data_IF_784276643031
#
_entry.id   IF_784276643031
#
_cell.length_a   1.000
_cell.length_b   1.000
_cell.length_c   1.000
_cell.angle_alpha   90.00
_cell.angle_beta   90.00
_cell.angle_gamma   90.00
#
_symmetry.space_group_name_H-M   'P 1'
#
loop_
_entity.id
_entity.type
_entity.pdbx_description
1 polymer ?
#
# COMPACT_ATOMS: atom_id res chain seq x y z
N UNK A 1 -88.67 -4.83 -14.87
CA UNK A 1 -88.04 -5.72 -13.66
C UNK A 1 -86.57 -4.08 -13.54
N UNK A 2 -87.22 -3.36 -12.40
CA UNK A 2 -86.59 -4.06 -11.18
C UNK A 2 -85.28 -4.19 -11.10
N UNK A 3 -83.88 -3.13 -10.86
CA UNK A 3 -84.32 -2.47 -9.59
C UNK A 3 -82.83 -2.61 -8.85
N UNK A 4 -82.34 -1.04 -8.46
CA UNK A 4 -81.06 -1.28 -7.00
C UNK A 4 -80.10 -1.63 -7.77
N UNK A 5 -78.50 -1.28 -7.24
CA UNK A 5 -78.32 -0.26 -5.79
C UNK A 5 -77.29 0.21 -6.04
N UNK A 6 -76.98 1.29 -6.14
CA UNK A 6 -75.47 2.33 -5.08
C UNK A 6 -74.44 1.89 -5.30
N UNK A 7 -73.44 2.92 -6.41
CA UNK A 7 -73.07 4.05 -5.17
C UNK A 7 -71.87 3.86 -4.60
N UNK A 8 -70.23 4.15 -4.65
CA UNK A 8 -69.48 5.20 -3.90
C UNK A 8 -68.58 4.96 -4.56
N UNK A 9 -67.62 5.66 -5.15
CA UNK A 9 -66.06 6.42 -4.89
C UNK A 9 -65.22 5.89 -5.51
N UNK A 10 -63.94 6.25 -5.98
CA UNK A 10 -63.34 7.93 -5.94
C UNK A 10 -62.33 7.76 -6.99
N UNK A 11 -61.97 8.86 -7.82
CA UNK A 11 -61.01 9.85 -8.28
C UNK A 11 -60.02 8.54 -8.16
N UNK A 12 -59.39 8.73 -9.06
CA UNK A 12 -58.22 9.88 -10.16
C UNK A 12 -56.81 9.04 -10.86
N UNK A 13 -56.61 9.70 -12.38
CA UNK A 13 -55.71 8.88 -12.50
C UNK A 13 -54.15 8.70 -11.84
N UNK A 14 -53.47 7.62 -12.18
CA UNK A 14 -52.03 7.89 -12.31
C UNK A 14 -51.39 8.42 -13.27
N UNK A 15 -50.95 9.81 -13.40
CA UNK A 15 -49.90 9.78 -14.47
C UNK A 15 -48.29 9.40 -13.84
N UNK A 16 -47.69 8.93 -14.87
CA UNK A 16 -46.53 8.03 -14.81
C UNK A 16 -45.16 9.45 -14.45
N UNK A 17 -45.41 9.47 -13.14
CA UNK A 17 -43.83 10.44 -12.86
C UNK A 17 -42.62 9.36 -12.77
N UNK A 18 -41.69 9.36 -13.57
CA UNK A 18 -40.24 8.90 -13.35
C UNK A 18 -39.85 9.53 -12.34
N UNK A 19 -39.53 8.59 -11.34
CA UNK A 19 -38.57 9.19 -10.76
C UNK A 19 -36.91 8.67 -11.19
N UNK A 20 -36.74 10.06 -11.33
CA UNK A 20 -34.70 10.39 -11.39
C UNK A 20 -34.90 10.28 -10.18
N UNK A 21 -33.38 9.21 -9.71
CA UNK A 21 -32.73 9.00 -8.46
C UNK A 21 -31.75 9.81 -8.21
N UNK A 22 -31.41 10.89 -7.61
CA UNK A 22 -30.41 12.26 -7.37
C UNK A 22 -29.08 10.64 -7.44
N UNK A 23 -28.15 11.52 -8.02
CA UNK A 23 -26.69 10.81 -8.03
C UNK A 23 -26.09 12.34 -7.15
N UNK A 24 -26.52 12.32 -6.32
CA UNK A 24 -25.68 13.43 -5.18
C UNK A 24 -25.47 13.11 -4.12
N UNK A 25 -24.44 12.22 -2.99
CA UNK A 25 -24.62 11.73 -1.75
C UNK A 25 -22.94 11.43 -1.90
N UNK A 26 -21.47 11.86 -3.01
CA UNK A 26 -20.11 11.95 -2.42
C UNK A 26 -19.76 12.99 -2.49
N UNK A 27 -20.45 14.38 -1.83
CA UNK A 27 -20.03 15.59 -1.92
C UNK A 27 -19.62 16.22 -0.05
N UNK A 28 -20.00 15.11 0.44
CA UNK A 28 -19.58 15.83 1.90
C UNK A 28 -18.28 14.58 2.98
N UNK A 29 -17.87 13.87 2.31
CA UNK A 29 -16.79 13.21 2.64
C UNK A 29 -15.14 13.86 2.42
N UNK A 30 -15.23 14.92 1.22
CA UNK A 30 -13.79 15.39 0.76
C UNK A 30 -13.67 16.68 1.17
N UNK A 31 -15.03 17.33 1.45
CA UNK A 31 -14.87 18.96 2.17
C UNK A 31 -14.41 18.73 3.66
N UNK A 32 -14.57 17.89 4.48
CA UNK A 32 -14.15 17.45 5.60
C UNK A 32 -12.54 17.27 6.03
N UNK A 33 -11.69 16.63 4.93
CA UNK A 33 -10.46 16.30 4.82
C UNK A 33 -9.51 17.61 3.84
N UNK A 34 -10.20 18.26 3.29
CA UNK A 34 -9.72 19.54 3.05
C UNK A 34 -8.85 20.44 4.23
N UNK A 35 -9.07 20.14 5.39
CA UNK A 35 -8.91 20.72 6.53
C UNK A 35 -8.22 19.85 7.70
N UNK A 36 -8.12 18.61 7.31
CA UNK A 36 -6.97 18.12 8.30
C UNK A 36 -5.63 18.10 7.76
N UNK A 37 -4.86 19.39 8.50
CA UNK A 37 -3.66 20.10 8.68
C UNK A 37 -3.64 18.62 9.61
N UNK A 38 -2.73 18.22 10.26
CA UNK A 38 -1.94 17.49 10.91
C UNK A 38 -0.73 17.91 11.70
N UNK A 39 -1.33 18.69 12.34
CA UNK A 39 -0.73 19.92 13.32
C UNK A 39 0.54 19.01 14.06
N UNK A 40 0.08 18.43 14.66
CA UNK A 40 1.18 17.40 15.15
C UNK A 40 1.54 15.75 14.80
N UNK A 41 3.14 15.85 14.90
CA UNK A 41 3.45 14.41 14.12
C UNK A 41 2.61 13.45 15.58
N UNK A 42 2.20 12.45 14.60
CA UNK A 42 1.46 11.30 15.06
C UNK A 42 2.02 10.97 16.29
N UNK A 43 1.49 10.47 17.07
CA UNK A 43 2.32 9.85 18.37
C UNK A 43 2.44 8.62 18.21
N UNK A 44 3.88 8.52 18.28
CA UNK A 44 4.21 6.81 18.18
C UNK A 44 4.48 5.91 18.82
N UNK A 45 3.98 4.92 19.18
CA UNK A 45 3.53 3.70 19.70
C UNK A 45 4.09 2.44 19.78
N UNK A 46 5.23 1.94 20.34
CA UNK A 46 6.10 0.23 20.21
C UNK A 46 5.42 -0.34 20.53
N UNK A 47 4.66 -1.85 20.20
CA UNK A 47 3.90 -2.51 19.99
C UNK A 47 4.41 -3.91 21.02
N UNK A 48 4.67 -4.24 22.29
CA UNK A 48 4.89 -5.14 22.64
C UNK A 48 3.86 -6.13 23.73
N UNK A 49 2.63 -6.46 22.68
CA UNK A 49 2.30 -7.47 23.16
C UNK A 49 0.70 -7.47 24.50
N UNK A 50 0.78 -6.95 25.15
CA UNK A 50 -0.01 -6.57 26.53
C UNK A 50 -1.67 -6.26 26.02
N UNK A 51 -1.80 -4.88 25.28
CA UNK A 51 -3.66 -4.79 25.34
C UNK A 51 -4.20 -4.49 24.18
N UNK A 52 -4.20 -5.72 23.18
CA UNK A 52 -4.76 -5.10 21.84
C UNK A 52 -5.92 -4.46 21.99
N UNK A 53 -6.58 -3.91 23.32
CA UNK A 53 -7.73 -2.80 23.23
C UNK A 53 -7.54 -1.65 23.07
N UNK A 54 -6.20 -1.46 23.02
CA UNK A 54 -6.01 0.03 22.65
C UNK A 54 -5.70 0.35 21.26
N UNK A 55 -4.89 -0.82 20.66
CA UNK A 55 -5.11 -0.61 19.39
C UNK A 55 -6.86 -0.68 18.81
N UNK A 56 -7.44 -1.61 19.26
CA UNK A 56 -8.68 -1.41 18.94
C UNK A 56 -9.43 0.19 18.40
N UNK A 57 -8.85 0.38 19.94
CA UNK A 57 -9.61 1.82 20.67
C UNK A 57 -9.25 2.89 19.42
N UNK A 58 -7.79 2.96 19.30
CA UNK A 58 -7.64 4.13 18.36
C UNK A 58 -7.85 4.05 16.93
N UNK A 59 -8.00 2.30 16.38
CA UNK A 59 -8.40 2.17 15.21
C UNK A 59 -9.78 2.06 14.97
N UNK A 60 -10.84 2.26 16.17
CA UNK A 60 -12.39 1.65 16.01
C UNK A 60 -13.27 1.92 14.90
N UNK A 61 -12.96 3.34 14.71
CA UNK A 61 -13.73 4.05 13.62
C UNK A 61 -13.00 4.26 11.94
N UNK A 62 -11.91 3.51 11.98
CA UNK A 62 -10.98 4.50 10.83
C UNK A 62 -11.62 3.53 9.60
N UNK A 63 -11.68 4.23 8.68
CA UNK A 63 -12.45 4.06 7.48
C UNK A 63 -11.09 4.51 6.25
N UNK A 64 -9.93 5.00 6.84
CA UNK A 64 -8.76 5.50 6.35
C UNK A 64 -7.45 5.51 7.09
N UNK A 65 -6.70 4.76 6.87
CA UNK A 65 -5.28 4.43 7.16
C UNK A 65 -4.45 4.69 6.50
N UNK A 66 -2.73 4.58 7.41
CA UNK A 66 -1.70 5.25 6.35
C UNK A 66 -0.99 3.75 6.47
N UNK A 67 -0.15 2.91 5.47
CA UNK A 67 0.06 2.08 6.20
C UNK A 67 1.87 1.73 5.21
N UNK A 68 2.49 1.67 5.40
CA UNK A 68 4.27 1.28 5.12
C UNK A 68 4.52 -0.07 6.25
N UNK A 69 5.65 -1.20 5.28
CA UNK A 69 5.94 -2.24 5.97
C UNK A 69 7.56 -1.92 5.95
N UNK A 70 8.68 -2.40 7.11
CA UNK A 70 10.25 -1.93 7.07
C UNK A 70 10.14 -3.63 7.45
N UNK A 71 11.98 -4.22 6.81
CA UNK A 71 11.96 -5.42 6.71
C UNK A 71 13.92 -5.78 6.29
N UNK A 72 14.18 -6.83 6.52
CA UNK A 72 15.31 -7.08 5.58
C UNK A 72 14.81 -8.13 4.58
N UNK A 73 15.34 -7.53 3.48
CA UNK A 73 14.68 -8.00 1.94
C UNK A 73 13.28 -8.54 2.11
N UNK A 74 12.65 -7.03 2.57
CA UNK A 74 10.99 -7.20 2.83
C UNK A 74 10.42 -7.87 1.31
N UNK A 75 9.31 -9.03 1.57
CA UNK A 75 8.99 -9.93 1.10
C UNK A 75 8.85 -11.67 1.36
N UNK A 76 8.54 -12.20 0.34
CA UNK A 76 8.33 -13.75 0.95
C UNK A 76 9.84 -14.45 1.14
N UNK A 77 10.71 -13.71 0.68
CA UNK A 77 12.45 -14.17 0.96
C UNK A 77 13.03 -13.90 1.75
N UNK A 78 12.10 -12.74 2.37
CA UNK A 78 13.01 -11.85 3.40
C UNK A 78 12.18 -12.30 4.67
N UNK A 79 12.16 -11.09 5.70
CA UNK A 79 11.80 -10.83 6.81
C UNK A 79 10.90 -9.59 6.99
N UNK A 80 10.09 -9.52 7.41
CA UNK A 80 9.22 -8.19 7.80
C UNK A 80 9.33 -7.75 9.32
N UNK A 81 10.16 -6.64 9.63
CA UNK A 81 10.34 -6.09 10.79
C UNK A 81 9.43 -5.23 11.86
N UNK A 82 9.29 -4.28 11.31
CA UNK A 82 7.92 -3.31 11.46
C UNK A 82 6.69 -3.04 10.46
N UNK A 83 5.59 -3.29 11.17
CA UNK A 83 4.22 -2.70 10.42
C UNK A 83 3.96 -1.42 10.91
N UNK A 84 3.84 -0.18 10.08
CA UNK A 84 3.76 1.51 10.28
C UNK A 84 1.76 1.42 9.88
N UNK A 85 1.01 1.25 11.21
CA UNK A 85 -0.31 1.83 10.71
C UNK A 85 -0.44 3.14 11.25
N UNK A 86 -1.01 4.57 10.48
CA UNK A 86 -1.42 5.40 11.13
C UNK A 86 -2.75 5.66 10.92
N UNK A 87 -3.57 6.74 11.75
CA UNK A 87 -4.82 7.44 11.39
C UNK A 87 -4.32 8.62 10.89
N UNK A 88 -5.23 9.83 10.81
CA UNK A 88 -4.89 10.87 11.06
C UNK A 88 -4.28 11.79 12.33
N UNK A 89 -4.84 11.02 13.38
CA UNK A 89 -4.58 11.48 15.24
C UNK A 89 -3.06 10.78 15.55
N UNK A 90 -2.78 9.74 15.20
CA UNK A 90 -2.05 8.47 15.70
C UNK A 90 -1.28 7.67 14.70
N UNK A 91 0.10 6.95 14.85
CA UNK A 91 0.75 6.50 14.07
C UNK A 91 1.56 5.37 14.98
N UNK A 92 1.26 4.38 14.35
CA UNK A 92 1.58 3.17 15.66
C UNK A 92 2.73 2.32 15.18
N UNK A 93 4.30 1.64 15.51
CA UNK A 93 4.71 1.40 14.88
C UNK A 93 4.93 -0.19 15.98
N UNK A 94 4.04 -1.39 14.66
CA UNK A 94 4.09 -2.37 15.54
C UNK A 94 5.42 -3.22 15.34
N UNK A 95 6.07 -3.80 16.33
CA UNK A 95 7.29 -4.69 16.05
C UNK A 95 6.62 -6.02 16.21
N UNK A 96 6.86 -6.74 14.78
CA UNK A 96 5.80 -8.17 14.27
C UNK A 96 7.39 -8.79 14.09
N UNK A 97 8.48 -8.50 14.45
CA UNK A 97 9.63 -8.77 14.39
C UNK A 97 9.44 -10.74 15.38
N UNK A 98 9.67 -11.43 14.35
CA UNK A 98 9.82 -13.01 15.53
C UNK A 98 7.89 -13.37 15.35
N UNK A 99 7.05 -12.76 15.64
CA UNK A 99 5.41 -12.82 14.72
C UNK A 99 5.58 -13.60 14.11
N UNK A 100 4.62 -14.61 14.57
CA UNK A 100 4.25 -15.69 13.69
C UNK A 100 2.53 -15.49 13.06
N UNK A 101 2.06 -16.57 12.06
CA UNK A 101 0.44 -16.31 11.62
C UNK A 101 -0.15 -16.56 12.78
N UNK A 102 -0.11 -17.34 14.02
CA UNK A 102 -0.61 -17.36 15.33
C UNK A 102 -1.34 -15.95 16.43
N UNK A 103 0.19 -15.30 16.03
CA UNK A 103 0.44 -14.25 17.00
C UNK A 103 -1.15 -13.15 17.25
N UNK A 104 -1.40 -12.74 18.01
CA UNK A 104 -2.44 -12.13 18.54
C UNK A 104 -2.41 -10.78 17.97
N UNK A 105 -1.43 -10.23 17.54
CA UNK A 105 -0.91 -8.87 16.80
C UNK A 105 -0.72 -8.92 14.94
N UNK A 106 -0.78 -10.51 14.68
CA UNK A 106 -1.03 -10.54 13.47
C UNK A 106 -2.39 -11.01 13.39
N UNK A 107 -3.33 -11.67 13.94
CA UNK A 107 -4.76 -11.80 13.92
C UNK A 107 -5.25 -10.22 13.89
N UNK A 108 -5.21 -9.31 15.01
CA UNK A 108 -5.52 -7.82 14.38
C UNK A 108 -4.97 -7.48 13.46
N UNK A 109 -4.26 -7.65 12.70
CA UNK A 109 -3.52 -6.89 11.43
C UNK A 109 -4.05 -7.65 10.65
N UNK A 110 -4.15 -8.81 10.33
CA UNK A 110 -5.18 -9.44 9.61
C UNK A 110 -6.84 -8.30 9.51
N UNK A 111 -7.80 -8.77 10.54
CA UNK A 111 -8.61 -7.89 10.82
C UNK A 111 -9.03 -6.70 10.33
N UNK A 112 -7.82 -5.71 10.35
CA UNK A 112 -8.08 -4.57 9.47
C UNK A 112 -7.66 -4.54 7.89
N UNK A 113 -6.28 -4.78 7.92
CA UNK A 113 -5.70 -4.95 6.70
C UNK A 113 -6.55 -5.66 5.50
N UNK A 114 -7.45 -6.81 6.07
CA UNK A 114 -8.19 -7.48 4.80
C UNK A 114 -9.55 -6.57 4.79
N UNK A 115 -9.95 -6.08 5.52
CA UNK A 115 -11.32 -5.54 5.75
C UNK A 115 -10.90 -4.10 4.88
N UNK A 116 -12.06 -4.59 3.91
CA UNK A 116 -12.08 -3.50 2.08
C UNK A 116 -12.82 -2.27 2.50
N UNK A 117 -13.84 -2.29 3.64
CA UNK A 117 -14.32 -0.94 4.28
C UNK A 117 -13.59 -0.13 4.73
N UNK A 118 -12.38 -0.29 4.76
CA UNK A 118 -11.17 0.63 5.29
C UNK A 118 -10.07 0.38 4.80
N UNK A 119 -9.97 1.88 3.91
CA UNK A 119 -8.94 2.15 2.74
C UNK A 119 -7.24 2.31 3.42
N UNK A 120 -7.10 1.41 2.66
CA UNK A 120 -5.06 1.60 3.24
C UNK A 120 -4.19 2.02 1.84
N UNK A 121 -4.16 3.84 2.34
CA UNK A 121 -2.75 4.93 1.98
C UNK A 121 -1.39 3.74 1.78
N UNK A 122 -1.01 3.67 0.87
CA UNK A 122 0.42 3.16 1.05
C UNK A 122 0.85 3.45 -0.61
N UNK A 123 2.14 3.23 -0.95
CA UNK A 123 3.04 3.57 -1.56
C UNK A 123 3.80 2.86 -2.22
N UNK A 124 3.42 2.22 -3.56
CA UNK A 124 4.08 1.05 -3.66
C UNK A 124 4.10 -0.54 -3.10
N UNK A 125 2.68 -0.92 -3.26
CA UNK A 125 2.22 -1.93 -1.95
C UNK A 125 2.55 -3.58 -2.33
N UNK A 126 3.18 -3.52 -3.49
CA UNK A 126 3.91 -4.96 -3.76
C UNK A 126 4.84 -5.84 -2.85
N UNK A 127 5.79 -4.96 -2.56
CA UNK A 127 6.55 -6.27 -1.58
C UNK A 127 5.66 -5.78 -0.49
N UNK A 128 5.03 -5.34 -0.09
CA UNK A 128 4.32 -5.44 1.38
C UNK A 128 3.13 -5.84 1.07
N UNK A 129 2.27 -6.38 0.01
CA UNK A 129 1.22 -7.43 -0.03
C UNK A 129 2.00 -8.60 0.02
N UNK A 130 2.83 -8.58 -0.86
CA UNK A 130 3.54 -10.27 -1.12
C UNK A 130 4.43 -11.21 0.38
N UNK A 131 4.96 -9.50 1.17
CA UNK A 131 5.61 -9.97 2.75
C UNK A 131 4.45 -10.46 3.84
N UNK A 132 3.30 -9.71 3.40
CA UNK A 132 1.85 -9.63 4.37
C UNK A 132 1.23 -11.18 3.98
N UNK A 133 1.03 -11.72 2.69
CA UNK A 133 0.70 -12.76 2.47
C UNK A 133 1.66 -13.90 2.83
N UNK A 134 2.89 -14.15 2.39
CA UNK A 134 3.67 -15.20 2.63
C UNK A 134 3.83 -15.32 4.05
N UNK A 135 4.53 -14.20 5.28
CA UNK A 135 4.98 -14.89 5.99
C UNK A 135 4.15 -14.61 7.24
N UNK A 136 2.62 -13.84 7.18
CA UNK A 136 1.67 -13.91 8.11
C UNK A 136 0.34 -14.25 7.14
N UNK A 137 0.31 -14.90 6.06
CA UNK A 137 -1.41 -15.07 5.87
C UNK A 137 -2.37 -14.04 5.90
N UNK A 138 -2.11 -12.74 5.23
CA UNK A 138 -2.21 -11.53 5.49
C UNK A 138 -3.27 -11.69 3.85
N UNK A 139 -4.15 -11.21 3.42
CA UNK A 139 -4.29 -10.69 2.23
C UNK A 139 -4.62 -9.30 1.78
N UNK A 140 -4.17 -8.33 1.80
CA UNK A 140 -4.18 -6.47 1.86
C UNK A 140 -5.05 -6.46 1.07
N UNK A 141 -6.30 -5.91 1.24
CA UNK A 141 -7.10 -5.72 0.29
C UNK A 141 -7.83 -3.99 0.34
N UNK A 142 -8.55 -3.54 -0.62
CA UNK A 142 -9.21 -1.88 -0.08
C UNK A 142 -7.76 -0.77 -0.58
N UNK A 143 -6.95 -0.59 -0.99
CA UNK A 143 -5.60 -0.18 -1.60
C UNK A 143 -5.80 1.25 -1.97
N UNK A 144 -5.17 2.22 -1.10
CA UNK A 144 -5.43 3.49 -2.34
C UNK A 144 -3.47 3.78 -2.26
N UNK A 145 -3.03 3.04 -3.30
CA UNK A 145 -1.34 3.01 -3.88
C UNK A 145 -1.23 4.48 -4.84
N UNK A 146 -0.43 5.37 -3.46
CA UNK A 146 -0.01 6.73 -4.17
C UNK A 146 1.00 6.34 -5.45
N UNK A 147 1.34 5.48 -5.64
CA UNK A 147 2.12 5.27 -6.96
C UNK A 147 1.32 5.19 -7.97
N UNK A 148 -0.03 4.55 -7.93
CA UNK A 148 -0.60 4.29 -8.88
C UNK A 148 -1.51 5.60 -9.18
N UNK A 149 -1.84 5.98 -8.47
CA UNK A 149 -2.81 7.47 -8.68
C UNK A 149 -1.70 8.24 -9.01
N UNK A 150 -0.41 8.79 -8.49
CA UNK A 150 0.84 9.60 -9.38
C UNK A 150 1.01 8.96 -10.75
N UNK A 151 0.99 7.77 -10.92
CA UNK A 151 1.16 6.86 -12.74
C UNK A 151 -0.39 7.67 -13.20
N UNK A 152 -1.45 7.40 -12.77
CA UNK A 152 -2.85 7.66 -13.51
C UNK A 152 -2.95 9.56 -13.73
N UNK A 153 -2.25 10.23 -13.11
CA UNK A 153 -2.04 11.37 -13.16
C UNK A 153 -1.01 12.28 -13.99
N UNK A 154 -0.19 11.66 -13.91
CA UNK A 154 1.34 12.54 -14.58
C UNK A 154 1.61 11.19 -15.52
N UNK A 155 1.53 10.14 -15.69
CA UNK A 155 1.69 9.16 -16.76
C UNK A 155 3.18 8.82 -16.31
N UNK A 156 3.66 8.99 -14.82
CA UNK A 156 5.36 8.73 -14.94
C UNK A 156 4.97 6.86 -13.81
N UNK A 157 5.32 6.31 -13.63
CA UNK A 157 5.90 5.02 -13.41
C UNK A 157 6.78 5.00 -12.09
N UNK A 158 6.89 4.08 -11.40
CA UNK A 158 7.75 3.61 -10.07
C UNK A 158 8.61 4.74 -9.75
N UNK A 159 8.02 6.13 -9.39
CA UNK A 159 7.97 7.42 -9.11
C UNK A 159 8.44 6.81 -7.34
N UNK A 160 9.33 7.40 -6.29
CA UNK A 160 9.54 7.19 -4.92
C UNK A 160 8.67 8.17 -3.91
N UNK A 161 8.37 7.71 -3.10
CA UNK A 161 7.24 8.65 -2.35
C UNK A 161 8.58 9.80 -1.94
N UNK A 162 9.54 10.80 -1.36
CA UNK A 162 9.90 11.53 -1.79
C UNK A 162 9.48 12.38 -3.01
N UNK A 163 9.79 12.01 -4.08
CA UNK A 163 9.95 12.71 -5.31
C UNK A 163 8.36 12.89 -5.66
N UNK A 164 7.13 11.83 -5.34
CA UNK A 164 5.91 11.83 -5.48
C UNK A 164 5.49 13.37 -4.24
N UNK A 165 5.55 13.16 -2.93
CA UNK A 165 5.32 14.28 -2.30
C UNK A 165 5.88 15.68 -2.68
N UNK A 166 6.82 15.64 -3.26
CA UNK A 166 7.44 16.96 -3.75
C UNK A 166 6.83 16.85 -5.49
N UNK A 167 5.80 16.52 -6.07
CA UNK A 167 4.94 16.93 -6.87
C UNK A 167 3.78 17.42 -6.18
N UNK A 168 3.25 17.28 -5.10
CA UNK A 168 2.17 17.53 -4.44
C UNK A 168 2.64 18.43 -3.69
N UNK A 169 4.21 19.46 -3.61
CA UNK A 169 4.41 20.40 -2.70
C UNK A 169 3.63 20.01 -1.11
N UNK A 170 4.06 18.65 -1.19
CA UNK A 170 4.01 18.43 0.31
C UNK A 170 5.38 18.40 0.64
N UNK A 171 5.74 18.16 2.45
CA UNK A 171 6.81 18.41 2.96
C UNK A 171 7.27 16.95 2.75
N UNK A 172 8.50 16.82 2.14
CA UNK A 172 8.99 15.29 2.16
C UNK A 172 9.55 14.34 3.42
N UNK A 173 9.51 13.29 3.63
CA UNK A 173 9.86 12.74 4.59
C UNK A 173 11.68 12.94 5.00
N UNK A 174 12.25 12.78 5.89
CA UNK A 174 13.40 12.49 6.59
C UNK A 174 14.65 12.31 5.27
N UNK A 175 15.50 12.77 5.00
CA UNK A 175 16.43 11.93 3.69
C UNK A 175 17.20 10.63 4.40
N UNK A 176 16.73 9.40 4.32
CA UNK A 176 17.35 8.31 4.92
C UNK A 176 18.39 8.44 4.01
N UNK A 177 19.52 8.02 5.26
CA UNK A 177 20.78 7.73 4.78
C UNK A 177 21.07 6.31 4.13
N UNK A 178 20.47 5.89 3.15
CA UNK A 178 20.86 4.27 2.51
C UNK A 178 22.21 3.73 2.76
N UNK A 179 22.90 4.23 3.08
CA UNK A 179 24.66 4.36 3.23
C UNK A 179 24.87 2.70 4.45
N UNK A 180 24.02 3.16 5.37
CA UNK A 180 23.39 2.18 6.88
C UNK A 180 23.24 0.73 6.23
N UNK A 181 22.32 0.45 5.54
CA UNK A 181 22.20 -0.66 4.70
C UNK A 181 23.65 -1.48 4.99
N UNK A 182 24.59 -0.57 4.11
CA UNK A 182 25.75 -1.54 3.43
C UNK A 182 26.65 -2.20 4.90
N UNK A 183 26.30 -1.28 5.62
CA UNK A 183 27.25 -1.70 7.31
C UNK A 183 26.21 -2.49 7.79
N UNK A 184 24.59 -2.34 7.89
CA UNK A 184 23.55 -3.09 8.50
C UNK A 184 22.83 -3.35 7.98
N UNK A 185 22.89 -4.83 6.75
CA UNK A 185 21.76 -5.37 5.66
C UNK A 185 20.62 -5.36 6.77
N UNK A 186 20.89 -6.21 8.25
CA UNK A 186 19.94 -6.48 9.13
C UNK A 186 19.08 -4.95 10.20
N UNK A 187 19.42 -3.83 9.50
CA UNK A 187 19.21 -2.37 10.17
C UNK A 187 17.80 -2.63 10.79
N UNK A 188 16.54 -3.12 10.20
CA UNK A 188 15.32 -3.30 10.49
C UNK A 188 15.08 -4.26 11.22
N UNK A 189 15.92 -5.25 11.72
CA UNK A 189 15.64 -6.48 12.21
C UNK A 189 16.46 -6.34 14.19
N UNK A 190 17.32 -4.78 13.80
CA UNK A 190 18.51 -4.78 14.56
C UNK A 190 17.11 -4.60 15.99
N UNK A 191 17.84 -4.92 17.24
CA UNK A 191 16.79 -4.59 18.54
C UNK A 191 17.62 -4.15 19.72
N UNK A 192 17.04 -3.06 20.77
CA UNK A 192 16.17 -2.34 20.15
C UNK A 192 15.83 -1.30 19.31
N UNK A 193 15.07 -0.86 18.49
CA UNK A 193 14.88 0.07 17.76
C UNK A 193 15.29 1.50 18.45
N UNK A 194 16.16 2.51 17.39
CA UNK A 194 16.41 3.44 17.88
C UNK A 194 15.90 4.54 17.35
N UNK A 195 15.75 5.59 18.11
CA UNK A 195 15.14 6.78 17.80
C UNK A 195 15.06 7.11 16.26
N UNK A 196 16.26 6.82 15.78
CA UNK A 196 16.63 7.24 14.63
C UNK A 196 15.34 6.04 13.51
N UNK A 197 15.22 5.07 13.94
CA UNK A 197 14.67 3.91 13.49
C UNK A 197 12.78 4.05 13.30
N UNK A 198 12.88 4.91 14.66
CA UNK A 198 11.30 5.35 14.66
C UNK A 198 11.22 6.31 14.16
N UNK A 199 11.85 7.54 13.74
CA UNK A 199 11.66 8.38 13.30
C UNK A 199 11.27 8.27 11.73
N UNK A 200 12.13 7.47 11.28
CA UNK A 200 12.31 7.17 10.02
C UNK A 200 11.17 6.24 9.69
N UNK A 201 10.66 5.20 9.98
CA UNK A 201 9.65 4.28 9.96
C UNK A 201 8.22 5.32 9.81
N UNK A 202 8.08 6.56 10.75
CA UNK A 202 6.74 7.39 11.18
C UNK A 202 6.67 7.99 10.06
N UNK A 203 7.97 8.36 9.40
CA UNK A 203 7.65 9.46 8.45
C UNK A 203 7.18 8.68 7.47
N UNK A 204 7.30 7.62 6.85
CA UNK A 204 6.93 7.18 5.68
C UNK A 204 5.15 7.22 5.42
N UNK A 205 4.79 6.93 6.84
CA UNK A 205 2.97 7.38 7.02
C UNK A 205 2.42 8.35 7.11
N UNK A 206 3.50 9.68 7.77
CA UNK A 206 2.88 10.66 7.83
C UNK A 206 2.44 11.60 7.12
N UNK A 207 2.55 11.75 6.03
CA UNK A 207 2.36 12.52 4.45
C UNK A 207 1.20 12.52 3.81
N UNK A 208 0.79 10.79 4.05
CA UNK A 208 -0.25 9.75 3.23
C UNK A 208 -1.36 10.35 3.17
N UNK A 209 -2.05 10.95 4.25
CA UNK A 209 -3.42 11.40 4.15
C UNK A 209 -3.53 12.23 3.74
N UNK A 210 -2.67 13.66 3.61
CA UNK A 210 -2.38 15.18 2.78
C UNK A 210 -2.18 14.47 1.30
N UNK A 211 -1.13 13.42 0.67
CA UNK A 211 -1.16 13.22 -0.38
C UNK A 211 -2.11 12.60 -1.24
N UNK A 212 -3.22 11.47 -0.30
CA UNK A 212 -3.81 10.38 -0.44
C UNK A 212 -5.13 11.94 -0.93
N UNK A 213 -5.29 12.45 -0.21
CA UNK A 213 -6.33 13.84 -0.52
C UNK A 213 -6.15 14.90 -1.61
N UNK A 214 -5.46 14.88 -2.15
CA UNK A 214 -4.79 15.90 -2.97
C UNK A 214 -4.31 15.22 -4.58
N UNK A 215 -4.06 13.72 -4.01
CA UNK A 215 -4.53 12.98 -5.33
C UNK A 215 -5.55 12.57 -5.89
N UNK A 216 -6.68 12.37 -4.81
CA UNK A 216 -8.12 12.39 -5.00
C UNK A 216 -9.17 13.28 -6.06
N UNK A 217 -8.46 14.83 -5.35
CA UNK A 217 -8.85 15.59 -6.28
C UNK A 217 -8.35 15.97 -7.66
N UNK A 218 -7.03 15.67 -8.06
CA UNK A 218 -6.25 15.52 -8.97
C UNK A 218 -6.66 14.96 -9.98
N UNK A 219 -7.05 13.25 -9.70
CA UNK A 219 -7.32 11.87 -10.32
C UNK A 219 -8.47 12.14 -11.28
N UNK A 220 -9.83 13.00 -11.06
CA UNK A 220 -10.75 12.87 -11.73
C UNK A 220 -10.99 11.23 -12.68
N UNK A 221 -11.34 11.22 -13.59
CA UNK A 221 -11.77 10.31 -14.82
C UNK A 221 -10.66 9.21 -14.51
N UNK A 222 -8.97 9.13 -14.18
CA UNK A 222 -7.94 8.63 -14.17
C UNK A 222 -8.21 7.66 -12.78
N UNK A 223 -9.06 8.17 -11.55
CA UNK A 223 -9.33 7.27 -10.04
C UNK A 223 -9.63 6.08 -10.83
N UNK A 224 -9.86 5.12 -11.73
CA UNK A 224 -10.59 3.80 -11.66
C UNK A 224 -9.49 2.87 -12.51
N UNK A 225 -8.65 3.86 -13.30
CA UNK A 225 -7.48 3.07 -13.74
C UNK A 225 -5.93 3.17 -12.61
N UNK A 226 -6.26 4.06 -11.70
CA UNK A 226 -5.72 3.89 -10.45
C UNK A 226 -5.74 3.21 -9.68
N UNK A 227 -6.67 2.93 -9.34
CA UNK A 227 -7.48 1.55 -8.28
C UNK A 227 -7.44 0.24 -9.25
N UNK A 228 -7.26 0.24 -10.39
CA UNK A 228 -7.07 -1.01 -10.97
C UNK A 228 -5.61 -1.06 -11.26
N UNK A 229 -4.78 -0.49 -11.79
CA UNK A 229 -3.69 -0.61 -11.38
C UNK A 229 -3.20 -1.19 -9.51
N UNK A 230 -3.54 -0.77 -9.19
CA UNK A 230 -3.28 -0.50 -7.37
C UNK A 230 -3.99 -2.44 -7.58
N UNK A 231 -4.64 -3.07 -7.81
CA UNK A 231 -4.88 -3.70 -8.08
C UNK A 231 -4.09 -5.21 -8.71
N UNK A 232 -4.00 -4.69 -9.33
CA UNK A 232 -2.72 -5.25 -10.45
C UNK A 232 -1.62 -5.44 -9.64
N UNK A 233 -1.02 -4.15 -8.46
CA UNK A 233 -0.07 -4.49 -7.64
C UNK A 233 -0.46 -5.68 -6.79
N UNK A 234 -1.40 -5.50 -6.09
CA UNK A 234 -1.71 -6.78 -4.96
C UNK A 234 -1.39 -8.03 -5.84
N UNK A 235 -1.93 -8.31 -6.96
CA UNK A 235 -1.99 -9.48 -7.72
C UNK A 235 -0.60 -10.38 -7.87
N UNK A 236 0.76 -9.14 -7.47
CA UNK A 236 1.63 -9.71 -7.29
C UNK A 236 2.51 -10.86 -6.46
N UNK A 237 1.05 -10.71 -5.88
CA UNK A 237 1.81 -11.39 -3.91
C UNK A 237 1.73 -13.21 -4.33
N UNK A 238 0.57 -13.33 -5.44
CA UNK A 238 0.08 -14.43 -5.59
C UNK A 238 1.04 -14.95 -6.92
N UNK A 239 2.10 -14.08 -7.26
CA UNK A 239 2.62 -14.64 -8.79
C UNK A 239 4.02 -15.42 -7.93
N UNK A 240 4.78 -16.36 -9.10
CA UNK A 240 5.32 -17.49 -8.92
C UNK A 240 6.39 -16.26 -8.96
N UNK A 241 7.26 -16.79 -7.42
CA UNK A 241 8.92 -16.00 -7.44
C UNK A 241 9.99 -16.94 -7.25
N UNK A 242 11.43 -16.88 -7.51
CA UNK A 242 12.59 -17.30 -7.10
C UNK A 242 13.84 -16.41 -7.03
N UNK A 243 14.89 -17.11 -6.30
CA UNK A 243 15.84 -16.34 -6.48
C UNK A 243 17.03 -16.71 -7.10
N UNK A 244 18.11 -15.75 -8.23
CA UNK A 244 18.55 -15.75 -8.91
C UNK A 244 19.87 -14.68 -8.72
N UNK A 245 21.14 -15.41 -8.69
CA UNK A 245 22.43 -14.63 -8.61
C UNK A 245 23.00 -14.70 -9.92
N UNK A 246 23.58 -13.36 -9.92
CA UNK A 246 23.83 -12.55 -11.18
C UNK A 246 25.15 -12.01 -11.17
N UNK A 247 25.95 -12.87 -12.30
CA UNK A 247 27.47 -12.68 -12.62
C UNK A 247 28.07 -10.60 -12.61
N UNK A 248 27.29 -10.67 -13.09
CA UNK A 248 27.31 -9.07 -13.77
C UNK A 248 26.39 -8.14 -12.77
N UNK A 249 26.48 -7.65 -11.70
CA UNK A 249 24.78 -6.51 -11.41
C UNK A 249 25.48 -5.59 -11.53
N UNK A 250 26.49 -5.10 -11.95
CA UNK A 250 26.74 -3.42 -12.61
C UNK A 250 25.77 -3.67 -14.13
N UNK A 251 25.96 -4.55 -14.86
CA UNK A 251 25.77 -4.51 -16.30
C UNK A 251 24.30 -5.06 -15.85
N UNK A 252 23.96 -5.47 -15.11
CA UNK A 252 22.36 -6.28 -15.09
C UNK A 252 21.53 -5.21 -14.57
N UNK A 253 21.94 -4.60 -13.54
CA UNK A 253 21.17 -2.94 -13.28
C UNK A 253 21.09 -2.23 -14.44
N UNK A 254 22.19 -2.00 -14.71
CA UNK A 254 22.39 -0.92 -15.61
C UNK A 254 22.91 0.96 -14.95
N UNK A 255 23.30 2.15 -15.51
CA UNK A 255 23.19 3.20 -15.30
C UNK A 255 22.02 3.92 -14.26
N UNK A 256 21.84 3.99 -12.80
CA UNK A 256 20.37 4.57 -12.56
C UNK A 256 19.23 3.01 -12.65
N UNK A 257 19.60 2.21 -12.78
CA UNK A 257 18.35 0.97 -12.95
C UNK A 257 18.00 0.83 -14.47
N UNK A 258 18.56 1.45 -15.30
CA UNK A 258 18.06 1.49 -16.78
C UNK A 258 17.98 -0.02 -17.29
N UNK A 259 19.06 -0.92 -17.34
CA UNK A 259 18.79 -2.21 -17.66
C UNK A 259 17.94 -2.85 -17.12
N UNK A 260 17.60 -2.69 -15.28
CA UNK A 260 16.64 -3.86 -15.15
C UNK A 260 15.27 -3.39 -15.10
N UNK A 261 15.11 -1.68 -15.44
CA UNK A 261 13.64 -1.70 -15.61
C UNK A 261 12.96 -2.09 -17.38
N UNK A 262 14.31 -2.06 -18.14
CA UNK A 262 13.99 -2.61 -19.43
C UNK A 262 13.55 -3.94 -19.58
N UNK A 263 14.58 -4.51 -18.77
CA UNK A 263 14.45 -6.06 -18.73
C UNK A 263 13.05 -5.95 -18.46
N UNK A 264 12.34 -6.09 -17.10
CA UNK A 264 11.76 -6.08 -16.29
C UNK A 264 10.16 -5.67 -17.24
N UNK A 265 10.07 -4.42 -18.15
CA UNK A 265 9.09 -4.51 -18.60
C UNK A 265 8.96 -5.24 -19.92
N UNK A 266 10.18 -5.57 -20.68
CA UNK A 266 10.27 -6.74 -21.76
C UNK A 266 9.79 -7.98 -21.14
N UNK A 267 9.71 -8.40 -20.15
CA UNK A 267 9.66 -9.86 -19.54
C UNK A 267 8.40 -9.77 -18.96
N UNK A 268 7.85 -8.87 -18.82
CA UNK A 268 6.54 -8.38 -17.33
C UNK A 268 7.04 -9.13 -16.13
N UNK A 269 8.44 -9.03 -15.66
CA UNK A 269 8.73 -9.51 -14.25
C UNK A 269 8.84 -8.57 -13.48
N UNK A 270 9.12 -8.60 -11.93
CA UNK A 270 9.53 -7.37 -11.05
C UNK A 270 11.05 -8.65 -10.23
N UNK A 271 11.84 -8.02 -10.13
CA UNK A 271 13.50 -7.85 -9.56
C UNK A 271 13.74 -7.27 -8.69
N UNK A 272 13.95 -7.67 -7.55
CA UNK A 272 14.57 -6.97 -6.23
C UNK A 272 15.41 -6.89 -5.88
N UNK A 273 16.74 -6.52 -5.51
CA UNK A 273 17.97 -6.82 -5.25
C UNK A 273 17.81 -7.46 -3.63
N UNK A 274 18.62 -8.26 -3.37
CA UNK A 274 18.28 -9.18 -2.17
C UNK A 274 19.72 -9.51 -1.35
N UNK A 275 19.50 -9.37 -0.06
CA UNK A 275 21.34 -9.64 0.54
C UNK A 275 22.00 -8.30 0.61
N UNK A 276 23.16 -8.05 1.50
CA UNK A 276 24.24 -6.92 1.08
C UNK A 276 24.50 -7.23 -0.65
N UNK A 277 25.11 -6.00 -0.25
CA UNK A 277 25.29 -5.66 -2.22
C UNK A 277 26.24 -6.19 -2.72
N UNK A 278 26.94 -7.06 -1.79
CA UNK A 278 28.43 -7.73 -2.35
C UNK A 278 27.64 -9.52 -2.78
N UNK A 279 26.23 -9.41 -2.62
CA UNK A 279 25.84 -11.33 -2.74
C UNK A 279 25.33 -11.36 -4.00
N UNK A 280 24.86 -10.58 -5.05
CA UNK A 280 24.57 -10.81 -6.53
C UNK A 280 23.41 -10.75 -6.13
N UNK A 281 22.57 -11.28 -5.20
CA UNK A 281 21.37 -11.60 -5.23
C UNK A 281 19.85 -10.82 -5.32
N UNK A 282 19.23 -11.87 -6.52
CA UNK A 282 17.99 -11.19 -6.61
C UNK A 282 16.65 -12.20 -6.85
N UNK A 283 15.65 -11.33 -6.21
CA UNK A 283 14.41 -12.13 -6.32
C UNK A 283 13.71 -11.66 -7.40
N UNK A 284 12.73 -12.84 -8.10
CA UNK A 284 12.16 -12.40 -9.68
C UNK A 284 11.20 -13.07 -9.45
N UNK A 285 10.07 -12.38 -9.68
CA UNK A 285 8.91 -12.65 -9.54
C UNK A 285 8.61 -12.52 -10.98
N UNK A 286 7.31 -13.59 -11.55
CA UNK A 286 7.06 -13.46 -12.93
C UNK A 286 5.31 -14.77 -13.18
N UNK A 287 4.80 -14.42 -13.98
CA UNK A 287 4.05 -15.17 -14.26
C UNK A 287 3.98 -16.24 -15.66
N UNK A 288 5.13 -16.50 -15.82
CA UNK A 288 5.23 -17.05 -17.12
C UNK A 288 6.90 -17.51 -17.16
N UNK A 289 6.83 -19.02 -17.45
CA UNK A 289 8.20 -19.41 -17.61
C UNK A 289 9.22 -18.39 -18.66
N UNK A 290 8.82 -18.14 -19.61
CA UNK A 290 9.33 -17.74 -20.75
C UNK A 290 9.85 -16.27 -20.49
N UNK A 291 9.58 -15.19 -19.50
CA UNK A 291 10.35 -14.20 -18.76
C UNK A 291 11.08 -14.71 -17.81
N UNK A 292 11.24 -15.63 -17.29
CA UNK A 292 11.86 -16.16 -16.41
C UNK A 292 13.42 -16.30 -17.09
N UNK A 293 13.03 -17.53 -18.28
CA UNK A 293 14.22 -17.61 -18.68
C UNK A 293 14.77 -16.37 -19.48
N UNK A 294 14.41 -15.69 -19.88
CA UNK A 294 15.04 -14.15 -20.40
C UNK A 294 15.74 -13.49 -19.52
N UNK A 295 15.08 -13.42 -17.96
CA UNK A 295 15.70 -13.21 -17.17
C UNK A 295 17.10 -13.81 -17.03
N UNK A 296 17.06 -15.30 -16.45
CA UNK A 296 18.17 -16.03 -16.41
C UNK A 296 19.28 -15.55 -17.77
N UNK A 297 18.80 -15.74 -18.66
CA UNK A 297 19.85 -15.44 -19.90
C UNK A 297 20.43 -14.35 -19.30
N UNK A 298 19.89 -12.93 -18.78
CA UNK A 298 20.39 -12.06 -18.80
C UNK A 298 21.46 -11.64 -17.35
N UNK A 299 20.83 -12.48 -16.24
CA UNK A 299 21.86 -12.87 -15.13
C UNK A 299 23.16 -13.26 -15.07
N UNK A 300 23.22 -14.27 -16.33
CA UNK A 300 24.47 -14.83 -16.76
C UNK A 300 25.51 -14.32 -17.66
N UNK A 301 24.82 -12.83 -18.17
CA UNK A 301 25.83 -12.58 -18.97
C UNK A 301 26.75 -11.30 -18.16
#
# INVERSE_FOLDING_TARGET
MEGREEANREATGQEVAKTEGNVDDEEDLTSGLSRVSLAESPTIMTWDTADLGILRGIFADADLIALDLEGVDLGRFGRTSIVQIATVKKCVLLDVLGADKGSPLVAWLREILEDSRVTKIIHDCRMDADALLHEFDIRLTGVHDTSCFHNAITGRVDVNLNDTLTHYRLDKNTNRDGSVYRTNHAFWATRPMTSKMKAWASDDVNSMFQLHAAQRQRAGTGKSAAEARGAEYLEWADAQATTLTVRSPGSFIGRGGSNLRALQNSTRTIIYGRGPRDKCEFAVYYRDEEGLDRVRRAARR
#
